data_IF_245953885174
#
_entry.id   IF_245953885174
#
_cell.length_a   1.000
_cell.length_b   1.000
_cell.length_c   1.000
_cell.angle_alpha   90.00
_cell.angle_beta   90.00
_cell.angle_gamma   90.00
#
_symmetry.space_group_name_H-M   'P 1'
#
loop_
_entity.id
_entity.type
_entity.pdbx_description
1 polymer ?
#
# COMPACT_ATOMS: atom_id res chain seq x y z
N UNK A 1 -20.55 -28.20 1.77
CA UNK A 1 -19.46 -27.31 1.52
C UNK A 1 -20.42 -26.82 -0.45
N UNK A 2 -20.77 -25.79 -0.23
CA UNK A 2 -21.58 -25.32 -1.47
C UNK A 2 -20.57 -24.63 -2.48
N UNK A 3 -19.99 -24.95 -3.15
CA UNK A 3 -18.77 -24.79 -4.14
C UNK A 3 -19.86 -24.12 -5.76
N UNK A 4 -20.63 -24.29 -5.66
CA UNK A 4 -21.03 -23.36 -6.73
C UNK A 4 -21.14 -21.90 -6.60
N UNK A 5 -21.78 -21.28 -5.16
CA UNK A 5 -21.63 -19.82 -4.89
C UNK A 5 -20.90 -19.32 -5.33
N UNK A 6 -19.43 -20.38 -4.32
CA UNK A 6 -18.32 -19.08 -4.64
C UNK A 6 -17.55 -19.25 -6.30
N UNK A 7 -18.30 -19.61 -6.82
CA UNK A 7 -17.77 -19.59 -8.18
C UNK A 7 -18.25 -18.79 -9.45
N UNK A 8 -19.44 -18.36 -8.78
CA UNK A 8 -20.44 -17.11 -9.84
C UNK A 8 -19.43 -15.86 -9.28
N UNK A 9 -19.26 -15.18 -8.37
CA UNK A 9 -18.68 -14.02 -7.76
C UNK A 9 -17.67 -14.06 -7.92
N UNK A 10 -16.30 -15.03 -8.32
CA UNK A 10 -15.38 -14.71 -8.79
C UNK A 10 -14.82 -15.25 -9.62
N UNK A 11 -16.28 -15.19 -11.11
CA UNK A 11 -16.16 -14.84 -12.33
C UNK A 11 -16.30 -13.51 -12.94
N UNK A 12 -17.17 -12.71 -12.53
CA UNK A 12 -17.55 -11.63 -12.51
C UNK A 12 -16.02 -10.75 -11.93
N UNK A 13 -15.63 -10.93 -11.02
CA UNK A 13 -14.39 -10.46 -10.55
C UNK A 13 -13.04 -10.83 -11.41
N UNK A 14 -13.32 -12.17 -11.89
CA UNK A 14 -12.09 -12.23 -12.84
C UNK A 14 -11.80 -12.00 -14.41
N UNK A 15 -13.07 -11.70 -14.68
CA UNK A 15 -13.53 -11.19 -15.99
C UNK A 15 -12.44 -9.68 -15.57
N UNK A 16 -13.23 -8.73 -14.85
CA UNK A 16 -12.93 -7.55 -14.63
C UNK A 16 -11.74 -7.47 -14.48
N UNK A 17 -10.99 -8.04 -13.75
CA UNK A 17 -9.24 -8.22 -13.79
C UNK A 17 -8.74 -8.85 -15.09
N UNK A 18 -9.29 -9.19 -15.76
CA UNK A 18 -9.09 -9.99 -17.22
C UNK A 18 -8.97 -8.23 -17.99
N UNK A 19 -9.80 -7.26 -18.04
CA UNK A 19 -10.29 -6.37 -18.19
C UNK A 19 -9.03 -5.37 -17.75
N UNK A 20 -8.71 -4.87 -16.45
CA UNK A 20 -8.21 -4.02 -15.95
C UNK A 20 -6.49 -4.64 -16.61
N UNK A 21 -6.15 -5.81 -16.92
CA UNK A 21 -4.93 -6.29 -17.55
C UNK A 21 -4.74 -5.46 -18.53
N UNK A 22 -6.18 -5.98 -19.24
CA UNK A 22 -5.67 -5.37 -21.20
C UNK A 22 -5.68 -3.56 -21.06
N UNK A 23 -6.10 -3.34 -19.74
CA UNK A 23 -6.08 -1.40 -19.82
C UNK A 23 -5.10 -1.20 -19.41
N UNK A 24 -4.77 -1.50 -18.57
CA UNK A 24 -3.16 -1.44 -18.07
C UNK A 24 -1.98 -1.67 -18.89
N UNK A 25 -2.10 -2.78 -19.70
CA UNK A 25 -0.84 -3.13 -21.12
C UNK A 25 -1.46 -1.84 -21.78
N UNK A 26 -2.45 -1.38 -22.27
CA UNK A 26 -3.09 -0.54 -23.16
C UNK A 26 -2.40 1.08 -22.66
N UNK A 27 -2.88 1.61 -21.39
CA UNK A 27 -2.44 2.76 -20.95
C UNK A 27 -0.65 3.00 -20.26
N UNK A 28 -0.18 2.13 -19.70
CA UNK A 28 0.72 1.54 -18.86
C UNK A 28 2.25 2.36 -19.56
N UNK A 29 1.72 2.10 -21.10
CA UNK A 29 2.79 3.00 -21.97
C UNK A 29 2.95 4.66 -21.96
N UNK A 30 1.61 4.94 -21.25
CA UNK A 30 1.71 6.54 -21.19
C UNK A 30 1.36 7.36 -20.03
N UNK A 31 1.36 6.50 -18.93
CA UNK A 31 1.11 6.84 -17.62
C UNK A 31 2.31 6.24 -16.66
N UNK A 32 2.89 5.27 -16.59
CA UNK A 32 3.60 4.82 -15.53
C UNK A 32 2.45 3.90 -14.68
N UNK A 33 1.56 3.71 -14.66
CA UNK A 33 0.54 2.72 -13.59
C UNK A 33 0.59 1.58 -14.17
N UNK A 34 1.59 0.66 -13.08
CA UNK A 34 1.81 -0.25 -12.50
C UNK A 34 0.76 -1.31 -12.43
N UNK A 35 0.51 -2.25 -12.81
CA UNK A 35 -0.72 -3.00 -12.05
C UNK A 35 0.07 -4.16 -11.61
N UNK A 36 0.17 -4.02 -10.21
CA UNK A 36 0.91 -5.06 -9.07
C UNK A 36 0.51 -6.19 -9.38
N UNK A 37 1.34 -7.02 -9.54
CA UNK A 37 1.34 -9.02 -10.09
C UNK A 37 0.70 -9.09 -8.14
N UNK A 38 -0.72 -9.95 -8.19
CA UNK A 38 -1.09 -10.63 -7.17
C UNK A 38 -0.26 -11.52 -6.51
N UNK A 39 1.07 -11.85 -7.12
CA UNK A 39 2.08 -12.84 -6.13
C UNK A 39 2.54 -11.66 -5.15
N UNK A 40 2.41 -10.67 -5.71
CA UNK A 40 2.86 -9.69 -5.24
C UNK A 40 2.58 -9.01 -4.05
N UNK A 41 1.15 -8.62 -4.06
CA UNK A 41 0.37 -8.58 -3.22
C UNK A 41 0.27 -9.26 -2.09
N UNK A 42 -0.23 -10.84 -2.28
CA UNK A 42 -0.34 -12.06 -1.68
C UNK A 42 0.95 -11.94 -0.83
N UNK A 43 1.89 -11.79 -0.66
CA UNK A 43 3.10 -11.37 0.02
C UNK A 43 3.18 -10.72 0.92
N UNK A 44 2.93 -9.20 0.45
CA UNK A 44 2.48 -8.43 1.37
C UNK A 44 1.70 -8.92 1.83
N UNK A 45 0.41 -9.10 2.03
CA UNK A 45 -0.84 -9.24 2.47
C UNK A 45 -0.17 -10.34 4.05
N UNK A 46 0.58 -11.62 3.28
CA UNK A 46 0.66 -12.80 4.15
C UNK A 46 1.97 -12.38 4.90
N UNK A 47 2.87 -11.20 4.67
CA UNK A 47 3.65 -11.06 5.67
C UNK A 47 3.10 -9.56 6.59
N UNK A 48 2.60 -9.08 6.31
CA UNK A 48 1.79 -8.14 7.35
C UNK A 48 0.65 -8.63 8.31
N UNK A 49 -0.22 -9.56 7.80
CA UNK A 49 -1.11 -10.55 8.21
C UNK A 49 -1.95 -9.18 8.67
N UNK A 50 -2.90 -8.60 7.87
CA UNK A 50 -3.91 -7.25 8.25
C UNK A 50 -5.45 -8.33 8.56
N UNK A 51 -5.57 -8.80 9.61
CA UNK A 51 -6.70 -9.15 10.09
C UNK A 51 -7.86 -8.84 10.48
N UNK A 52 -7.99 -7.22 10.86
CA UNK A 52 -8.49 -6.34 11.20
C UNK A 52 -8.20 -5.50 11.80
N UNK A 53 -8.71 -4.16 11.28
CA UNK A 53 -8.28 -2.75 11.45
C UNK A 53 -8.88 -2.18 10.04
N UNK A 54 -8.03 -0.94 10.22
CA UNK A 54 -8.06 -0.08 9.19
C UNK A 54 -6.75 -0.20 8.08
N UNK A 55 -7.66 -0.77 7.06
CA UNK A 55 -6.26 -0.57 5.75
C UNK A 55 -6.22 0.61 4.64
N UNK A 56 -5.15 1.24 4.73
CA UNK A 56 -4.70 2.35 3.73
C UNK A 56 -3.73 2.02 2.43
N UNK A 57 -4.40 2.42 1.37
CA UNK A 57 -3.40 2.68 0.37
C UNK A 57 -3.47 3.61 -0.22
N UNK A 58 -2.09 4.75 0.14
CA UNK A 58 -2.73 6.51 -0.33
C UNK A 58 -1.98 6.32 -2.11
N UNK A 59 -2.40 5.60 -2.69
CA UNK A 59 -2.26 5.16 -4.24
C UNK A 59 -2.42 4.25 -4.96
N UNK A 60 -3.86 3.92 -4.39
CA UNK A 60 -4.59 2.49 -4.53
C UNK A 60 -4.76 2.24 -6.47
N UNK A 61 -4.76 2.75 -6.97
CA UNK A 61 -4.69 2.82 -8.30
C UNK A 61 -5.89 1.72 -8.43
N UNK A 62 -6.13 0.31 -9.07
CA UNK A 62 -7.47 -0.27 -9.15
C UNK A 62 -8.04 -0.66 -8.24
N UNK A 63 -7.39 -0.70 -6.74
CA UNK A 63 -7.75 -1.00 -5.74
C UNK A 63 -7.35 -2.73 -5.16
N UNK A 64 -6.45 -3.11 -6.35
CA UNK A 64 -6.15 -4.34 -5.90
C UNK A 64 -5.74 -5.16 -5.02
N UNK A 65 -5.16 -4.12 -4.02
CA UNK A 65 -4.55 -4.54 -2.80
C UNK A 65 -5.22 -4.63 -1.82
N UNK A 66 -6.61 -3.41 -1.47
CA UNK A 66 -7.87 -3.62 -1.19
C UNK A 66 -8.88 -5.36 -1.25
N UNK A 67 -8.74 -6.04 -3.01
CA UNK A 67 -9.45 -7.37 -2.94
C UNK A 67 -8.35 -8.21 -2.14
N UNK A 68 -6.77 -8.19 -2.14
CA UNK A 68 -6.03 -8.97 -1.71
C UNK A 68 -6.60 -8.94 -0.30
N UNK A 69 -6.38 -8.16 0.15
CA UNK A 69 -6.39 -7.67 1.57
C UNK A 69 -7.86 -8.92 2.41
N UNK A 70 -8.84 -8.36 2.03
CA UNK A 70 -10.34 -8.72 2.10
C UNK A 70 -9.94 -10.34 1.94
N UNK A 71 -9.33 -10.93 0.84
CA UNK A 71 -9.25 -12.12 0.39
C UNK A 71 -8.22 -12.90 1.59
N UNK A 72 -7.57 -12.51 2.12
CA UNK A 72 -6.71 -12.59 2.74
C UNK A 72 -7.41 -12.84 4.40
N UNK A 73 -8.22 -12.07 4.59
CA UNK A 73 -8.71 -11.92 5.81
C UNK A 73 -10.14 -13.29 5.44
N UNK A 74 -10.82 -13.33 4.68
CA UNK A 74 -11.56 -13.74 4.10
C UNK A 74 -10.84 -15.76 4.67
N UNK A 75 -9.68 -15.99 3.85
CA UNK A 75 -9.03 -17.52 3.82
C UNK A 75 -8.70 -17.60 5.24
N UNK A 76 -8.77 -16.66 6.04
CA UNK A 76 -8.19 -16.63 7.98
C UNK A 76 -9.41 -16.88 8.58
N UNK A 77 -10.82 -17.30 7.73
CA UNK A 77 -11.70 -17.02 8.99
C UNK A 77 -12.11 -15.87 9.48
N UNK A 78 -11.79 -14.68 8.78
CA UNK A 78 -12.70 -13.55 8.95
C UNK A 78 -13.28 -12.89 7.90
N UNK A 79 -13.98 -12.21 8.83
CA UNK A 79 -15.13 -11.28 7.72
C UNK A 79 -14.51 -10.25 6.92
N UNK A 80 -15.27 -9.84 5.81
CA UNK A 80 -15.00 -8.30 4.86
C UNK A 80 -15.18 -6.99 6.29
N UNK A 81 -16.14 -7.15 7.35
CA UNK A 81 -16.41 -6.41 7.94
C UNK A 81 -15.41 -5.94 9.28
N UNK A 82 -14.49 -6.89 9.51
CA UNK A 82 -13.28 -6.80 10.33
C UNK A 82 -12.38 -5.49 9.63
N UNK A 83 -12.58 -5.10 8.44
CA UNK A 83 -11.56 -4.39 8.08
C UNK A 83 -12.49 -2.82 7.52
N UNK A 84 -11.90 -1.60 7.77
CA UNK A 84 -12.23 -1.15 6.91
C UNK A 84 -11.16 0.26 6.34
N UNK A 85 -11.51 0.13 5.06
CA UNK A 85 -11.04 0.21 3.85
C UNK A 85 -10.49 1.41 3.56
N UNK A 86 -9.39 2.30 3.29
CA UNK A 86 -9.34 3.58 2.87
C UNK A 86 -8.62 3.68 1.68
N UNK A 87 -8.64 4.69 0.95
CA UNK A 87 -7.81 4.81 -0.46
C UNK A 87 -7.34 6.39 -0.88
N UNK A 88 -6.40 6.32 -1.69
CA UNK A 88 -6.92 7.47 -2.91
C UNK A 88 -6.12 7.26 -3.83
N UNK A 89 -6.56 7.75 -5.24
CA UNK A 89 -6.45 7.76 -6.35
C UNK A 89 -5.91 9.09 -6.67
N UNK A 90 -4.90 9.92 -7.27
CA UNK A 90 -4.85 10.80 -8.35
C UNK A 90 -5.66 10.85 -9.68
N UNK A 91 -5.64 9.73 -10.65
CA UNK A 91 -6.10 9.84 -11.32
C UNK A 91 -7.94 9.40 -11.90
N UNK A 92 -8.87 10.05 -12.49
CA UNK A 92 -10.14 10.03 -11.87
C UNK A 92 -10.47 8.93 -12.75
N UNK A 93 -9.55 8.64 -14.23
CA UNK A 93 -10.04 7.00 -14.42
C UNK A 93 -9.70 6.00 -13.34
N UNK A 94 -8.86 5.85 -13.00
CA UNK A 94 -8.13 4.77 -12.20
C UNK A 94 -9.39 4.80 -10.83
N UNK A 95 -9.32 6.44 -10.58
CA UNK A 95 -10.12 5.97 -9.56
C UNK A 95 -11.47 5.57 -9.54
N UNK A 96 -11.98 6.05 -10.54
CA UNK A 96 -13.65 5.17 -10.86
C UNK A 96 -13.26 3.13 -11.14
N UNK A 97 -12.46 3.53 -11.79
CA UNK A 97 -11.81 1.96 -11.67
C UNK A 97 -11.94 1.24 -10.32
N UNK A 98 -11.25 1.74 -9.34
CA UNK A 98 -10.95 1.33 -8.28
C UNK A 98 -12.11 0.89 -7.49
N UNK A 99 -13.31 2.29 -7.49
CA UNK A 99 -14.63 2.00 -7.10
C UNK A 99 -15.85 0.83 -7.51
N UNK A 100 -15.74 1.09 -8.92
CA UNK A 100 -16.03 -0.49 -9.79
C UNK A 100 -15.15 -1.48 -9.36
N UNK A 101 -14.18 -1.91 -9.20
CA UNK A 101 -13.37 -3.02 -8.64
C UNK A 101 -13.97 -3.62 -6.96
N UNK A 102 -13.92 -2.63 -6.34
CA UNK A 102 -14.54 -2.77 -5.11
C UNK A 102 -15.94 -2.77 -4.72
N UNK A 103 -17.06 -2.28 -5.61
CA UNK A 103 -18.55 -2.57 -5.53
C UNK A 103 -18.92 -3.96 -6.36
N UNK A 104 -17.70 -4.60 -7.29
CA UNK A 104 -18.47 -5.56 -7.82
C UNK A 104 -17.94 -6.84 -6.75
N UNK A 105 -17.40 -6.66 -5.81
CA UNK A 105 -17.03 -7.10 -4.50
C UNK A 105 -17.52 -7.61 -3.35
N UNK A 106 -18.41 -6.31 -3.70
CA UNK A 106 -19.23 -6.26 -2.11
C UNK A 106 -18.36 -5.38 -1.46
N UNK A 107 -17.57 -4.53 -1.58
CA UNK A 107 -16.07 -4.20 -0.32
C UNK A 107 -16.25 -2.99 -0.31
N UNK A 108 -16.38 -2.84 0.81
CA UNK A 108 -17.11 -0.77 1.19
C UNK A 108 -15.46 -0.23 1.31
N UNK A 109 -15.40 0.82 0.82
CA UNK A 109 -14.24 1.45 0.84
C UNK A 109 -14.23 2.83 0.85
N UNK A 110 -13.60 3.81 1.70
CA UNK A 110 -13.53 5.32 1.82
C UNK A 110 -12.26 5.96 0.48
N UNK A 111 -12.43 5.92 -0.39
CA UNK A 111 -11.54 6.71 -1.14
C UNK A 111 -11.39 8.11 -1.35
N UNK A 112 -11.93 8.45 -0.44
CA UNK A 112 -12.07 10.49 -0.88
C UNK A 112 -13.23 10.51 -1.53
N UNK A 113 -13.46 11.97 -1.51
CA UNK A 113 -14.56 12.04 -2.43
C UNK A 113 -14.00 12.45 -3.96
N UNK A 114 -13.23 13.02 -4.38
CA UNK A 114 -12.56 13.32 -5.80
C UNK A 114 -11.04 12.45 -5.45
N UNK A 115 -11.12 12.17 -7.20
CA UNK A 115 -9.13 11.98 -7.44
C UNK A 115 -8.32 12.94 -6.82
N UNK A 116 -7.86 12.79 -6.38
CA UNK A 116 -6.71 14.00 -5.99
C UNK A 116 -5.23 13.01 -5.53
N UNK A 117 -4.31 14.14 -5.87
CA UNK A 117 -3.18 14.10 -5.44
C UNK A 117 -2.45 14.03 -3.58
N UNK A 118 -2.31 12.96 -3.20
CA UNK A 118 -1.78 12.76 -1.63
C UNK A 118 -1.20 13.44 -1.05
N UNK A 119 -0.12 14.05 -1.77
CA UNK A 119 0.55 15.13 -1.54
C UNK A 119 0.04 16.56 -1.12
N UNK A 120 -0.42 16.84 -2.00
CA UNK A 120 -1.26 18.02 -2.03
C UNK A 120 -2.70 18.12 -1.76
N UNK A 121 -3.40 16.96 -1.38
CA UNK A 121 -5.17 17.07 -1.02
C UNK A 121 -5.09 16.05 -0.07
N UNK A 122 -4.53 15.53 0.57
CA UNK A 122 -4.54 14.48 1.50
C UNK A 122 -6.23 14.66 2.26
N UNK A 123 -7.39 13.85 1.37
CA UNK A 123 -8.43 13.23 2.03
C UNK A 123 -8.65 12.49 3.11
N UNK A 124 -7.44 12.03 3.77
CA UNK A 124 -7.61 11.29 5.19
C UNK A 124 -6.81 11.71 6.17
N UNK A 125 -6.95 12.93 6.55
CA UNK A 125 -5.75 13.95 7.24
C UNK A 125 -5.54 13.27 8.80
N UNK A 126 -6.26 12.87 9.62
CA UNK A 126 -6.94 12.28 10.95
C UNK A 126 -6.48 11.09 10.95
N UNK A 127 -6.66 10.20 9.77
CA UNK A 127 -6.43 8.32 9.27
C UNK A 127 -5.21 8.31 10.40
N UNK A 128 -5.29 7.01 11.19
CA UNK A 128 -4.16 6.46 11.72
C UNK A 128 -4.73 5.05 11.21
N UNK A 129 -3.95 4.50 10.17
CA UNK A 129 -4.17 2.91 9.88
C UNK A 129 -3.31 1.68 10.51
N UNK A 130 -3.94 0.74 10.80
CA UNK A 130 -3.45 -0.53 11.63
C UNK A 130 -2.30 -0.99 10.54
N UNK A 131 -2.90 -1.07 9.14
CA UNK A 131 -2.19 -1.87 7.85
C UNK A 131 -2.36 -1.10 6.67
N UNK A 132 -0.51 -0.64 5.91
CA UNK A 132 -0.65 -0.09 4.80
C UNK A 132 0.01 -1.04 3.78
N UNK A 133 -0.91 -0.95 2.94
CA UNK A 133 -0.40 -1.71 1.57
C UNK A 133 -0.28 -0.83 0.17
N UNK A 134 0.97 -0.58 -0.06
CA UNK A 134 1.03 -0.24 -1.14
C UNK A 134 2.13 -0.19 -2.33
N UNK A 135 1.94 0.13 -3.81
CA UNK A 135 2.62 0.14 -4.38
C UNK A 135 2.62 1.65 -4.87
N UNK A 136 3.87 2.65 -4.75
CA UNK A 136 3.59 4.06 -4.87
C UNK A 136 4.53 3.89 -6.23
N UNK A 137 4.01 5.23 -7.03
CA UNK A 137 4.90 5.47 -8.25
C UNK A 137 6.38 5.43 -8.21
N UNK A 138 7.30 4.65 -9.21
CA UNK A 138 8.80 4.45 -8.85
C UNK A 138 9.81 5.63 -8.80
N UNK A 139 10.39 5.77 -8.38
CA UNK A 139 11.01 7.10 -8.69
C UNK A 139 10.19 8.81 -9.49
N UNK A 140 9.59 9.08 -9.03
CA UNK A 140 8.58 9.92 -9.40
C UNK A 140 9.09 11.40 -9.23
N UNK A 141 9.35 11.65 -10.25
CA UNK A 141 10.04 13.01 -10.29
C UNK A 141 9.23 14.52 -10.23
N UNK A 142 9.92 15.13 -9.94
CA UNK A 142 9.61 16.73 -9.98
C UNK A 142 7.87 16.63 -9.30
N UNK A 143 7.86 15.53 -8.29
CA UNK A 143 6.72 15.58 -7.46
C UNK A 143 5.79 16.53 -6.40
N UNK A 144 6.89 17.65 -6.30
CA UNK A 144 6.50 19.38 -5.84
C UNK A 144 7.58 20.20 -6.18
N UNK A 145 7.25 21.19 -5.88
CA UNK A 145 8.15 22.46 -6.47
C UNK A 145 8.99 22.56 -4.95
N UNK A 146 10.61 23.21 -5.50
CA UNK A 146 10.86 23.73 -4.61
C UNK A 146 11.02 24.41 -2.89
N UNK A 147 10.07 25.65 -3.15
CA UNK A 147 9.70 25.76 -1.79
C UNK A 147 7.85 25.06 -1.44
N UNK A 148 7.79 24.15 -2.00
CA UNK A 148 6.47 23.69 -1.46
C UNK A 148 6.40 22.72 -0.45
N UNK A 149 5.98 21.89 0.60
CA UNK A 149 5.16 21.17 1.38
C UNK A 149 7.20 21.49 2.13
N UNK A 150 7.44 22.44 2.64
CA UNK A 150 8.86 22.58 3.35
C UNK A 150 8.67 22.30 4.73
N UNK A 151 7.01 22.42 5.02
CA UNK A 151 6.59 22.36 6.67
C UNK A 151 5.85 21.69 7.04
N UNK A 152 5.52 20.53 6.04
CA UNK A 152 4.38 19.25 6.62
C UNK A 152 4.91 18.72 7.29
N UNK A 153 3.75 18.56 8.04
CA UNK A 153 3.73 18.12 9.16
C UNK A 153 4.57 16.38 9.25
N UNK A 154 4.15 15.55 7.98
CA UNK A 154 4.37 14.37 7.43
C UNK A 154 6.05 14.13 7.64
N UNK A 155 6.61 15.39 7.85
CA UNK A 155 8.18 15.00 7.97
C UNK A 155 8.63 15.61 8.94
N UNK A 156 7.91 15.76 10.04
CA UNK A 156 8.39 15.84 11.65
C UNK A 156 9.26 15.16 12.13
N UNK A 157 10.27 15.49 12.28
CA UNK A 157 11.64 14.85 12.31
C UNK A 157 12.61 14.00 11.71
N UNK A 158 11.98 14.43 10.30
CA UNK A 158 12.53 13.88 9.32
C UNK A 158 13.46 15.01 8.61
N UNK A 159 14.67 14.78 7.54
CA UNK A 159 14.46 15.66 6.27
C UNK A 159 13.38 15.59 5.47
N UNK A 160 12.95 16.98 4.85
CA UNK A 160 12.35 17.25 3.97
C UNK A 160 12.39 16.19 2.54
N UNK A 161 11.96 15.29 2.22
CA UNK A 161 12.43 14.60 1.11
C UNK A 161 12.86 15.56 -0.44
N UNK A 162 13.93 15.18 -1.21
CA UNK A 162 14.14 15.74 -2.17
C UNK A 162 13.03 16.12 -3.20
N UNK A 163 13.12 16.71 -3.85
CA UNK A 163 12.09 17.13 -5.07
C UNK A 163 12.23 16.37 -6.21
N UNK A 164 13.75 15.94 -6.59
CA UNK A 164 14.22 15.25 -7.66
C UNK A 164 13.45 13.29 -7.72
N UNK A 165 13.16 13.05 -6.48
CA UNK A 165 12.71 12.00 -6.26
C UNK A 165 11.22 11.50 -5.31
N UNK A 166 10.25 11.22 -5.77
CA UNK A 166 9.13 11.20 -4.63
C UNK A 166 9.38 10.22 -3.62
N UNK A 167 10.37 8.87 -3.34
CA UNK A 167 10.18 7.74 -2.79
C UNK A 167 10.23 7.57 -1.15
N UNK A 168 11.05 8.55 -1.03
CA UNK A 168 10.80 9.24 0.75
C UNK A 168 9.55 10.20 0.86
N UNK A 169 9.25 10.86 0.33
CA UNK A 169 8.10 11.39 0.39
C UNK A 169 6.53 10.15 0.76
N UNK A 170 6.37 9.39 -0.47
CA UNK A 170 5.70 8.59 -0.26
C UNK A 170 5.99 7.39 1.36
N UNK A 171 7.24 7.55 1.52
CA UNK A 171 7.59 6.53 2.72
C UNK A 171 7.16 7.25 4.12
N UNK A 172 7.62 8.42 4.18
CA UNK A 172 7.33 9.33 5.21
C UNK A 172 5.90 9.79 5.66
N UNK A 173 5.00 9.90 4.26
CA UNK A 173 3.55 9.89 3.98
C UNK A 173 2.87 8.51 4.87
N UNK A 174 3.38 7.92 4.34
CA UNK A 174 2.93 6.65 5.32
C UNK A 174 3.21 6.36 6.81
N UNK A 175 3.94 6.55 7.22
CA UNK A 175 5.00 6.74 8.24
C UNK A 175 3.87 7.61 9.36
N UNK A 176 3.69 8.63 9.02
CA UNK A 176 2.34 9.22 9.39
C UNK A 176 1.22 8.93 9.59
N UNK A 177 0.98 7.87 8.42
CA UNK A 177 -0.31 7.50 8.42
C UNK A 177 -0.51 6.39 9.16
N UNK A 178 0.33 5.24 9.95
CA UNK A 178 0.37 4.30 10.95
C UNK A 178 0.07 4.99 12.47
N UNK A 179 -1.12 3.91 13.01
CA UNK A 179 -1.13 3.99 13.89
C UNK A 179 -0.21 3.67 15.01
N UNK A 180 -0.48 3.85 16.41
CA UNK A 180 0.78 3.16 17.45
C UNK A 180 1.85 1.68 16.80
N UNK A 181 0.91 0.65 16.87
CA UNK A 181 0.59 -0.42 16.36
C UNK A 181 1.05 -0.92 14.85
N UNK A 182 1.10 0.30 14.22
CA UNK A 182 0.66 -0.15 12.36
C UNK A 182 1.91 -0.55 11.74
N UNK A 183 1.24 -1.63 10.71
CA UNK A 183 2.57 -2.22 9.79
C UNK A 183 2.33 -1.75 8.81
N UNK A 184 3.49 -1.45 7.74
CA UNK A 184 3.48 -1.13 6.20
C UNK A 184 4.15 -2.07 5.11
N UNK A 185 3.50 -2.69 4.62
CA UNK A 185 4.45 -3.39 3.44
C UNK A 185 4.03 -2.93 1.81
N UNK A 186 5.31 -2.58 1.80
CA UNK A 186 5.35 -1.55 -0.14
C UNK A 186 6.54 -1.90 -0.49
N UNK A 187 6.14 -1.81 -1.87
CA UNK A 187 7.48 -1.64 -3.00
C UNK A 187 8.07 -0.60 -3.67
N UNK A 188 9.24 -0.71 -3.75
CA UNK A 188 10.12 0.75 -4.37
C UNK A 188 10.78 0.10 -5.02
N UNK A 189 11.19 0.68 -6.16
CA UNK A 189 12.84 0.57 -7.06
C UNK A 189 13.34 0.39 -5.88
N UNK A 190 14.63 -0.57 -6.04
CA UNK A 190 15.95 -0.90 -5.58
C UNK A 190 17.21 0.26 -5.57
N UNK A 191 16.57 1.17 -6.32
CA UNK A 191 17.42 2.62 -6.36
C UNK A 191 17.00 3.25 -5.00
N UNK A 192 16.25 3.08 -4.12
CA UNK A 192 15.44 3.55 -2.82
C UNK A 192 16.20 3.04 -1.62
N UNK A 193 17.27 2.00 -1.95
CA UNK A 193 17.87 1.45 -1.12
C UNK A 193 19.81 2.25 -1.23
N UNK A 194 20.21 2.95 -2.15
CA UNK A 194 21.20 3.75 -2.56
C UNK A 194 21.34 4.92 -2.42
N UNK A 195 19.99 5.58 -2.29
CA UNK A 195 19.70 7.17 -2.12
C UNK A 195 21.06 7.95 -1.58
N UNK A 196 21.52 8.95 -2.22
CA UNK A 196 22.31 9.89 -0.86
C UNK A 196 21.65 11.24 -0.40
N UNK A 197 22.30 12.02 0.08
CA UNK A 197 21.83 13.55 0.28
C UNK A 197 20.82 13.11 1.61
N UNK A 198 19.65 13.78 1.03
CA UNK A 198 18.42 14.10 2.24
C UNK A 198 17.75 11.95 2.25
N UNK A 199 17.63 11.66 1.19
CA UNK A 199 17.36 10.33 1.36
C UNK A 199 18.38 9.61 2.47
N UNK A 200 19.11 9.54 2.13
CA UNK A 200 20.29 8.73 3.18
C UNK A 200 20.29 8.98 4.70
N UNK A 201 20.07 10.51 5.13
CA UNK A 201 19.16 10.86 6.29
C UNK A 201 18.14 10.63 6.58
N UNK A 202 16.83 10.57 5.75
CA UNK A 202 15.80 9.96 6.42
C UNK A 202 15.57 8.24 6.32
N UNK A 203 16.48 7.74 5.72
CA UNK A 203 16.88 6.19 5.50
C UNK A 203 17.52 6.25 6.94
N UNK A 204 18.57 6.48 7.38
CA UNK A 204 19.28 6.43 8.55
C UNK A 204 18.28 6.60 10.20
N UNK A 205 17.63 7.59 9.53
CA UNK A 205 16.79 8.55 10.71
C UNK A 205 15.34 6.91 11.34
N UNK A 206 14.89 6.55 10.13
CA UNK A 206 14.02 5.50 10.28
C UNK A 206 14.79 4.18 11.03
N UNK A 207 16.04 4.11 10.47
CA UNK A 207 16.50 2.54 11.46
C UNK A 207 16.87 3.23 13.08
N UNK A 208 17.19 4.24 13.14
CA UNK A 208 17.49 5.26 14.24
C UNK A 208 16.13 4.94 15.19
N UNK A 209 15.39 5.41 14.35
CA UNK A 209 14.06 5.07 15.16
C UNK A 209 13.12 3.21 15.15
N UNK A 210 14.15 2.82 15.23
CA UNK A 210 13.53 1.20 15.05
C UNK A 210 12.16 0.49 14.09
N UNK A 211 12.20 1.76 12.88
CA UNK A 211 11.08 1.20 12.26
C UNK A 211 11.05 0.38 10.97
N UNK A 212 12.06 -0.45 10.58
CA UNK A 212 12.85 -1.23 9.71
C UNK A 212 12.34 -2.33 10.35
N UNK A 213 11.75 -3.20 9.60
CA UNK A 213 11.33 -4.56 10.23
C UNK A 213 12.20 -5.39 9.57
N UNK A 214 11.81 -5.47 7.74
CA UNK A 214 12.44 -5.98 6.89
C UNK A 214 12.63 -4.70 5.72
N UNK A 215 13.79 -5.71 4.79
CA UNK A 215 13.44 -5.00 3.22
C UNK A 215 14.11 -6.24 2.69
N UNK A 216 13.55 -6.62 1.50
CA UNK A 216 13.46 -7.87 0.62
C UNK A 216 13.90 -7.53 -0.74
N UNK A 217 14.61 -7.85 -1.33
CA UNK A 217 15.04 -7.75 -2.72
C UNK A 217 13.96 -8.73 -3.30
N UNK A 218 13.32 -8.53 -4.44
CA UNK A 218 12.14 -9.79 -5.32
C UNK A 218 12.98 -9.68 -6.54
N UNK A 219 12.56 -11.17 -7.47
CA UNK A 219 13.03 -11.41 -8.38
C UNK A 219 13.07 -10.16 -9.61
N UNK A 220 13.60 -10.48 -10.34
CA UNK A 220 13.39 -9.42 -11.54
C UNK A 220 12.33 -10.10 -12.07
N UNK A 221 12.06 -9.17 -13.42
CA UNK A 221 10.45 -9.43 -14.24
C UNK A 221 9.52 -9.93 -13.60
N UNK A 222 9.17 -9.81 -12.21
CA UNK A 222 7.71 -9.76 -11.99
C UNK A 222 6.49 -9.07 -12.34
N UNK A 223 6.97 -8.01 -12.86
CA UNK A 223 6.22 -6.63 -13.40
C UNK A 223 5.99 -7.08 -15.05
N UNK A 224 4.64 -7.02 -15.70
CA UNK A 224 4.40 -7.50 -16.54
C UNK A 224 4.93 -6.10 -17.95
N UNK A 225 5.27 -4.92 -17.26
CA UNK A 225 5.33 -3.68 -17.89
C UNK A 225 6.74 -2.94 -17.64
N UNK A 226 7.50 -3.70 -17.06
CA UNK A 226 9.22 -3.04 -16.33
C UNK A 226 9.85 -4.41 -16.26
N UNK A 227 11.25 -4.30 -16.15
CA UNK A 227 12.00 -5.59 -15.53
C UNK A 227 12.76 -4.56 -14.60
N UNK A 228 12.17 -3.30 -14.07
CA UNK A 228 12.89 -2.51 -13.04
C UNK A 228 12.94 -3.76 -11.60
N UNK A 229 13.99 -3.60 -11.05
CA UNK A 229 14.41 -4.52 -9.90
C UNK A 229 13.78 -4.02 -8.55
N UNK A 230 12.66 -4.37 -7.80
CA UNK A 230 12.26 -3.57 -6.63
C UNK A 230 12.68 -4.68 -5.25
N UNK A 231 12.58 -3.91 -4.11
CA UNK A 231 12.50 -3.84 -3.41
C UNK A 231 10.99 -4.33 -2.11
N UNK A 232 10.39 -4.84 -1.20
CA UNK A 232 9.33 -5.10 -0.87
C UNK A 232 9.90 -4.29 0.87
N UNK A 233 9.40 -3.55 1.52
CA UNK A 233 9.41 -2.78 2.51
C UNK A 233 8.85 -3.21 3.54
N UNK A 234 9.28 -3.51 4.87
CA UNK A 234 8.55 -3.88 5.98
C UNK A 234 8.80 -2.86 6.59
N UNK A 235 7.68 -1.66 7.17
CA UNK A 235 7.85 -0.65 8.64
C UNK A 235 7.03 -1.65 10.00
N UNK A 236 7.29 -1.33 11.12
CA UNK A 236 6.69 -1.77 11.78
C UNK A 236 6.70 -0.76 13.19
N UNK A 237 5.51 -0.20 13.63
CA UNK A 237 5.84 0.96 14.66
C UNK A 237 5.56 -0.17 15.80
N UNK A 238 5.25 -1.19 16.19
CA UNK A 238 5.56 -1.82 17.41
C UNK A 238 6.01 -3.36 17.31
N UNK A 239 7.09 -3.42 17.20
CA UNK A 239 7.77 -4.91 16.93
C UNK A 239 7.98 -5.98 17.90
N UNK A 240 7.17 -5.20 19.40
CA UNK A 240 6.92 -6.43 20.53
C UNK A 240 6.10 -7.50 20.16
N UNK A 241 5.73 -8.17 21.11
CA UNK A 241 4.92 -9.82 21.05
C UNK A 241 3.34 -9.23 21.68
N UNK A 242 2.48 -9.08 20.76
CA UNK A 242 1.30 -8.66 21.32
C UNK A 242 0.16 -9.74 20.43
N UNK A 243 -1.25 -9.58 21.31
CA UNK A 243 -1.89 -9.95 20.67
C UNK A 243 -3.45 -9.52 20.20
N UNK A 244 -4.03 -10.06 19.24
CA UNK A 244 -5.54 -9.22 18.64
C UNK A 244 -6.42 -10.46 18.82
N UNK A 245 -7.68 -9.79 18.71
CA UNK A 245 -8.44 -10.97 19.16
C UNK A 245 -9.72 -10.33 18.09
N UNK A 246 -9.73 -11.88 17.09
CA UNK A 246 -10.83 -11.89 16.36
C UNK A 246 -11.64 -12.75 16.08
N UNK A 247 -12.94 -12.24 16.00
CA UNK A 247 -14.00 -13.16 16.31
C UNK A 247 -14.21 -14.03 17.32
N UNK A 248 -13.30 -14.00 18.12
CA UNK A 248 -13.21 -15.14 19.35
C UNK A 248 -12.05 -15.65 19.34
N UNK A 249 -11.10 -15.51 18.09
CA UNK A 249 -10.07 -15.71 18.00
C UNK A 249 -8.71 -15.35 18.16
N UNK A 250 -7.58 -15.69 19.33
CA UNK A 250 -6.82 -15.15 19.57
C UNK A 250 -5.76 -15.33 18.65
N UNK A 251 -5.19 -14.07 18.04
CA UNK A 251 -3.86 -13.88 17.02
C UNK A 251 -2.81 -13.49 17.90
N UNK A 252 -1.42 -14.48 17.81
CA UNK A 252 -0.19 -13.70 18.68
C UNK A 252 0.29 -13.42 17.53
N UNK A 253 1.01 -12.35 17.80
CA UNK A 253 1.99 -11.79 17.07
C UNK A 253 3.84 -11.52 17.95
N UNK A 254 4.27 -12.58 16.97
CA UNK A 254 5.71 -12.78 17.91
C UNK A 254 6.32 -11.34 18.01
N UNK A 255 7.12 -11.54 18.83
CA UNK A 255 8.21 -10.25 19.24
C UNK A 255 9.54 -10.89 17.61
N UNK A 256 9.56 -9.19 16.83
CA UNK A 256 10.26 -9.05 15.89
C UNK A 256 11.19 -7.41 16.12
N UNK A 257 11.56 -7.42 17.50
CA UNK A 257 12.59 -6.92 17.93
C UNK A 257 13.69 -7.84 17.94
N UNK A 258 14.69 -7.27 16.51
CA UNK A 258 16.05 -7.86 16.79
C UNK A 258 17.24 -7.10 16.02
#
# INVERSE_FOLDING_TARGET
IDTVTDREEDVVGRVYEYFLGKFAATEGKRGGEFYTPKCVVNLIAEMIEPYRGKIYDPCCGSGGMFVQSVKFVESHEGSKRDVSIYGQELTATTYKLAKMNLAIRGIAANLGEVPADTFFKDQHPDLKADFILANPPFNLKEWRGTDELLDDPRWAGYEVPPTGNANYGWILHMISKLSENGVAGFILANGALSGGGEEYKIRRKMIENDLVEAIMVLPRDMFYTTDISVTLWILNKNKKEHTVKLNGVTKHYRDRTG
#
